data_IF_065135600872
#
_entry.id   IF_065135600872
#
_cell.length_a   1.000
_cell.length_b   1.000
_cell.length_c   1.000
_cell.angle_alpha   90.00
_cell.angle_beta   90.00
_cell.angle_gamma   90.00
#
_symmetry.space_group_name_H-M   'P 1'
#
loop_
_entity.id
_entity.type
_entity.pdbx_description
1 polymer ?
#
# COMPACT_ATOMS: atom_id res chain seq x y z
N UNK A 1 15.11 6.17 5.26
CA UNK A 1 13.77 5.09 5.39
C UNK A 1 14.68 3.90 5.40
N UNK A 2 14.08 2.88 5.80
CA UNK A 2 14.55 1.51 4.91
C UNK A 2 14.64 1.30 3.68
N UNK A 3 13.93 1.50 2.57
CA UNK A 3 13.72 1.69 1.99
C UNK A 3 14.96 2.24 1.24
N UNK A 4 15.12 3.20 1.31
CA UNK A 4 16.57 4.23 0.93
C UNK A 4 17.54 2.87 1.19
N UNK A 5 17.90 2.85 2.49
CA UNK A 5 19.16 2.28 2.75
C UNK A 5 19.21 1.15 2.26
N UNK A 6 17.93 -0.17 1.67
CA UNK A 6 18.19 -1.10 0.76
C UNK A 6 18.57 -1.12 -0.21
N UNK A 7 18.28 0.03 -0.85
CA UNK A 7 18.48 0.56 -2.51
C UNK A 7 19.84 0.48 -2.70
N UNK A 8 20.29 1.49 -1.65
CA UNK A 8 21.70 2.07 -1.54
C UNK A 8 22.79 1.03 -1.19
N UNK A 9 21.99 -0.73 -0.82
CA UNK A 9 22.96 -1.35 -0.27
C UNK A 9 22.91 -2.08 -1.71
N UNK A 10 22.09 -2.39 -1.86
CA UNK A 10 21.79 -3.60 -3.63
C UNK A 10 22.29 -2.91 -4.66
N UNK A 11 22.58 -1.61 -5.02
CA UNK A 11 23.24 -1.11 -5.60
C UNK A 11 24.96 -0.85 -5.31
N UNK A 12 25.26 -0.67 -3.76
CA UNK A 12 26.71 -0.70 -4.39
C UNK A 12 27.49 -2.63 -4.50
N UNK A 13 26.01 -3.35 -4.02
CA UNK A 13 26.86 -4.76 -4.38
C UNK A 13 26.47 -5.27 -6.23
N UNK A 14 25.78 -3.65 -6.69
CA UNK A 14 26.26 -4.33 -8.44
C UNK A 14 25.19 -4.27 -9.00
N UNK A 15 24.16 -4.89 -8.02
CA UNK A 15 23.03 -5.16 -8.69
C UNK A 15 22.18 -3.58 -9.23
N UNK A 16 21.37 -3.98 -10.16
CA UNK A 16 19.97 -3.20 -11.04
C UNK A 16 19.02 -3.11 -10.47
N UNK A 17 18.95 -1.56 -9.35
CA UNK A 17 17.92 -1.14 -8.70
C UNK A 17 17.19 -0.15 -8.93
N UNK A 18 15.60 -0.45 -8.83
CA UNK A 18 14.58 1.14 -9.05
C UNK A 18 13.97 0.85 -8.11
N UNK A 19 13.34 2.33 -7.35
CA UNK A 19 12.64 2.04 -6.29
C UNK A 19 11.33 3.09 -7.03
N UNK A 20 10.05 2.46 -6.49
CA UNK A 20 8.94 3.01 -6.35
C UNK A 20 8.26 3.08 -5.24
N UNK A 21 7.14 3.92 -5.63
CA UNK A 21 6.37 4.12 -4.08
C UNK A 21 5.06 4.05 -4.48
N UNK A 22 3.83 4.32 -3.91
CA UNK A 22 2.67 4.00 -4.12
C UNK A 22 1.75 4.63 -2.60
N UNK A 23 0.89 4.93 -3.07
CA UNK A 23 0.40 5.92 -3.88
C UNK A 23 1.48 6.87 -4.44
N UNK A 24 1.61 6.99 -5.81
CA UNK A 24 2.80 7.87 -6.59
C UNK A 24 1.50 9.44 -6.49
N UNK A 25 1.80 10.07 -5.68
CA UNK A 25 1.08 11.53 -5.50
C UNK A 25 1.60 12.10 -6.67
N UNK A 26 2.57 12.16 -7.36
CA UNK A 26 2.94 12.90 -8.30
C UNK A 26 1.91 12.51 -9.87
N UNK A 27 1.73 11.58 -9.92
CA UNK A 27 1.11 11.22 -10.57
C UNK A 27 -0.57 11.12 -10.83
N UNK A 28 -0.79 11.91 -12.50
CA UNK A 28 -2.36 12.11 -12.58
C UNK A 28 -3.18 10.79 -12.56
N UNK A 29 -2.74 9.78 -12.12
CA UNK A 29 -3.53 8.43 -11.72
C UNK A 29 -3.87 8.38 -10.59
N UNK A 30 -2.92 8.65 -9.59
CA UNK A 30 -3.47 8.54 -7.80
C UNK A 30 -4.44 9.59 -7.69
N UNK A 31 -5.02 10.64 -8.35
CA UNK A 31 -5.83 11.84 -8.25
C UNK A 31 -7.14 11.32 -7.32
N UNK A 32 -7.83 10.12 -8.15
CA UNK A 32 -8.68 9.35 -7.52
C UNK A 32 -8.65 9.14 -6.18
N UNK A 33 -7.20 8.61 -5.30
CA UNK A 33 -6.95 8.21 -4.08
C UNK A 33 -7.27 9.64 -3.41
N UNK A 34 -6.02 10.20 -3.90
CA UNK A 34 -6.33 11.47 -3.12
C UNK A 34 -7.21 12.07 -2.85
N UNK A 35 -8.67 12.32 -3.71
CA UNK A 35 -10.10 12.77 -3.23
C UNK A 35 -10.23 11.48 -2.05
N UNK A 36 -10.14 10.22 -2.36
CA UNK A 36 -10.39 9.57 -1.48
C UNK A 36 -9.95 9.61 -0.41
N UNK A 37 -8.87 9.83 -0.03
CA UNK A 37 -8.10 10.38 0.97
C UNK A 37 -8.37 11.00 1.87
N UNK A 38 -8.91 12.50 0.91
CA UNK A 38 -9.27 13.99 1.50
C UNK A 38 -10.72 13.72 1.74
N UNK A 39 -11.13 12.40 1.66
CA UNK A 39 -12.41 12.11 2.39
C UNK A 39 -13.69 13.11 1.63
N UNK A 40 -13.52 13.16 0.01
CA UNK A 40 -14.42 13.60 -0.59
C UNK A 40 -15.71 13.00 -1.06
N UNK A 41 -15.23 11.37 -0.87
CA UNK A 41 -16.02 10.29 -1.05
C UNK A 41 -16.72 9.71 -0.19
N UNK A 42 -16.41 10.69 1.37
CA UNK A 42 -17.02 9.99 2.58
C UNK A 42 -15.87 10.27 3.40
N UNK A 43 -16.41 10.54 4.66
CA UNK A 43 -15.59 11.10 6.11
C UNK A 43 -15.30 10.05 7.14
N UNK A 44 -15.72 8.89 6.52
CA UNK A 44 -15.55 7.66 7.05
C UNK A 44 -14.65 6.48 6.33
N UNK A 45 -13.62 5.82 6.63
CA UNK A 45 -13.07 4.40 6.03
C UNK A 45 -14.33 3.61 5.37
N UNK A 46 -15.58 3.66 6.03
CA UNK A 46 -16.00 2.28 5.62
C UNK A 46 -17.21 3.27 4.67
N UNK A 47 -17.25 4.91 3.99
CA UNK A 47 -18.44 5.03 2.87
C UNK A 47 -17.66 4.79 1.53
N UNK A 48 -16.75 4.21 1.77
CA UNK A 48 -16.01 3.46 0.13
C UNK A 48 -16.10 2.18 -0.02
N UNK A 49 -16.68 1.50 -0.74
CA UNK A 49 -16.55 -0.14 -1.02
C UNK A 49 -15.34 -0.17 -1.08
N UNK A 50 -14.68 -1.44 -0.50
CA UNK A 50 -13.17 -1.80 -0.75
C UNK A 50 -12.88 -2.10 -1.86
N UNK A 51 -13.72 -2.80 -2.79
CA UNK A 51 -13.31 -2.91 -4.57
C UNK A 51 -13.31 -1.78 -4.55
N UNK A 52 -14.37 -0.28 -5.04
CA UNK A 52 -14.04 0.68 -5.69
C UNK A 52 -12.83 1.12 -4.84
N UNK A 53 -12.55 1.13 -3.60
CA UNK A 53 -11.30 1.92 -3.09
C UNK A 53 -9.49 1.03 -3.63
N UNK A 54 -9.78 -0.04 -3.93
CA UNK A 54 -8.57 -0.90 -4.40
C UNK A 54 -8.66 -0.88 -5.86
N UNK A 55 -9.84 -0.40 -7.12
CA UNK A 55 -9.34 -0.56 -7.90
C UNK A 55 -8.70 0.94 -8.40
N UNK A 56 -8.99 1.94 -7.06
CA UNK A 56 -8.04 3.08 -7.76
C UNK A 56 -6.75 3.18 -7.21
N UNK A 57 -6.30 2.12 -6.43
CA UNK A 57 -4.98 1.85 -5.77
C UNK A 57 -4.32 1.27 -7.07
N UNK A 58 -5.21 0.21 -7.91
CA UNK A 58 -4.69 -0.43 -8.95
C UNK A 58 -4.03 0.29 -9.73
N UNK A 59 -4.99 1.20 -10.33
CA UNK A 59 -4.92 1.86 -11.49
C UNK A 59 -3.52 2.73 -11.55
N UNK A 60 -3.24 3.03 -10.20
CA UNK A 60 -1.74 4.18 -9.83
C UNK A 60 -0.78 2.97 -10.26
N UNK A 61 -1.02 1.93 -9.51
CA UNK A 61 0.47 0.89 -9.75
C UNK A 61 0.33 0.21 -11.22
N UNK A 62 -0.91 -0.13 -11.95
CA UNK A 62 -0.75 -0.02 -13.94
C UNK A 62 -0.38 0.68 -14.24
N UNK A 63 -0.48 2.13 -14.00
CA UNK A 63 -0.01 3.44 -14.74
C UNK A 63 1.10 3.95 -14.89
N UNK A 64 2.19 3.24 -13.37
CA UNK A 64 3.18 3.23 -12.82
C UNK A 64 4.07 2.25 -13.97
N UNK A 65 3.07 1.07 -13.37
CA UNK A 65 4.26 -0.17 -13.92
C UNK A 65 4.40 0.16 -15.58
N UNK A 66 3.46 0.49 -16.46
CA UNK A 66 3.20 0.88 -18.09
C UNK A 66 3.98 2.05 -18.38
N UNK A 67 4.02 3.11 -17.67
CA UNK A 67 4.89 4.22 -17.94
C UNK A 67 6.27 4.05 -17.24
N UNK A 68 6.54 3.72 -16.27
CA UNK A 68 8.10 3.88 -15.54
C UNK A 68 8.44 2.67 -15.78
N UNK A 69 8.59 1.48 -15.07
CA UNK A 69 9.49 0.62 -14.53
C UNK A 69 9.05 -0.84 -15.39
N UNK A 70 8.37 -1.13 -15.94
CA UNK A 70 7.89 -1.90 -16.80
C UNK A 70 9.09 -2.71 -17.59
N UNK A 71 9.97 -2.19 -18.22
CA UNK A 71 10.72 -2.57 -19.16
C UNK A 71 12.45 -3.02 -18.60
N UNK A 72 12.32 -2.07 -17.25
CA UNK A 72 12.99 -2.29 -16.11
C UNK A 72 13.31 -3.92 -15.97
N UNK A 73 11.78 -3.68 -15.24
CA UNK A 73 11.50 -5.48 -14.52
C UNK A 73 11.95 -6.38 -15.51
N UNK A 74 11.45 -6.18 -17.00
CA UNK A 74 11.49 -6.85 -17.80
C UNK A 74 12.80 -7.79 -18.17
N UNK A 75 13.54 -6.30 -18.07
CA UNK A 75 15.10 -6.89 -18.36
C UNK A 75 16.15 -7.11 -17.25
N UNK A 76 15.31 -7.61 -15.96
CA UNK A 76 15.76 -7.96 -14.99
C UNK A 76 16.06 -7.24 -13.78
N UNK A 77 16.02 -5.74 -13.77
CA UNK A 77 16.24 -5.31 -12.71
C UNK A 77 15.43 -5.49 -11.60
N UNK A 78 15.98 -5.30 -10.48
CA UNK A 78 15.70 -5.50 -9.03
C UNK A 78 14.21 -4.05 -8.72
N UNK A 79 13.06 -4.42 -8.56
CA UNK A 79 12.12 -3.21 -8.01
C UNK A 79 11.76 -3.65 -6.65
N UNK A 80 12.22 -1.88 -5.96
CA UNK A 80 11.80 -2.36 -4.54
C UNK A 80 11.11 -1.10 -4.09
N UNK A 81 9.48 -1.88 -4.25
CA UNK A 81 8.16 -0.81 -4.09
C UNK A 81 8.04 -0.60 -2.14
N UNK A 82 8.27 0.72 -2.15
CA UNK A 82 7.46 1.00 -0.71
C UNK A 82 5.93 1.09 -0.81
N UNK A 83 5.27 0.48 -0.39
CA UNK A 83 4.07 -0.40 -0.62
C UNK A 83 3.79 -1.42 -1.87
N UNK A 84 2.64 -2.01 -2.02
CA UNK A 84 2.49 -1.91 -3.09
C UNK A 84 1.02 -2.93 -3.04
N UNK A 85 0.60 -3.99 -3.37
CA UNK A 85 -1.04 -4.81 -3.48
C UNK A 85 -0.59 -4.75 -1.76
N UNK A 86 -0.01 -5.45 -1.50
CA UNK A 86 -0.17 -5.92 0.17
C UNK A 86 -0.34 -4.98 0.83
N UNK A 87 0.00 -3.69 1.13
CA UNK A 87 -0.44 -2.85 1.48
C UNK A 87 -2.63 -2.37 1.54
N UNK A 88 -2.82 -2.56 0.08
CA UNK A 88 -4.19 -2.73 0.03
C UNK A 88 -4.82 -3.46 0.51
N UNK A 89 -4.39 -5.00 0.44
CA UNK A 89 -4.73 -6.21 0.98
C UNK A 89 -5.23 -5.98 2.18
N UNK A 90 -4.46 -5.08 2.92
CA UNK A 90 -4.42 -4.95 4.42
C UNK A 90 -5.55 -3.98 4.98
N UNK A 91 -5.35 -2.78 4.53
CA UNK A 91 -6.32 -1.67 4.51
C UNK A 91 -7.68 -1.70 4.05
N UNK A 92 -7.91 -2.68 3.04
CA UNK A 92 -9.71 -2.56 2.71
C UNK A 92 -9.83 -4.15 2.92
N UNK A 93 -9.15 -5.12 3.70
CA UNK A 93 -10.02 -6.30 4.12
C UNK A 93 -10.66 -6.28 5.64
N UNK A 94 -9.67 -5.34 6.64
CA UNK A 94 -10.64 -4.81 7.98
C UNK A 94 -11.76 -4.21 7.70
N UNK A 95 -12.50 -3.78 6.67
CA UNK A 95 -13.64 -3.29 6.65
C UNK A 95 -14.81 -4.91 6.10
N UNK A 96 -14.21 -5.30 6.41
CA UNK A 96 -15.14 -6.39 6.40
C UNK A 96 -14.96 -7.31 7.76
N UNK A 97 -15.74 -7.73 8.40
CA UNK A 97 -16.38 -8.54 9.76
C UNK A 97 -16.15 -9.93 9.06
N UNK A 98 -16.59 -10.51 8.42
CA UNK A 98 -17.15 -12.29 7.86
C UNK A 98 -15.79 -12.73 7.03
N UNK A 99 -14.96 -13.52 8.08
CA UNK A 99 -13.63 -13.84 7.47
C UNK A 99 -13.67 -14.62 5.77
N UNK A 100 -15.27 -15.46 5.53
CA UNK A 100 -15.02 -15.72 3.88
C UNK A 100 -15.40 -14.65 2.90
N UNK A 101 -16.06 -13.16 4.05
CA UNK A 101 -16.00 -11.86 2.74
C UNK A 101 -14.52 -11.37 2.67
N UNK A 102 -13.92 -11.43 3.80
CA UNK A 102 -12.10 -11.45 4.09
C UNK A 102 -11.80 -11.95 2.54
N UNK A 103 -12.25 -13.03 2.38
CA UNK A 103 -11.30 -14.31 1.70
C UNK A 103 -11.56 -13.92 0.13
N UNK A 104 -12.87 -13.68 0.12
CA UNK A 104 -13.62 -13.38 -1.29
C UNK A 104 -12.95 -12.44 -2.23
N UNK A 105 -13.03 -11.12 -0.42
CA UNK A 105 -12.10 -9.66 -1.49
C UNK A 105 -10.60 -10.19 -1.63
N UNK A 106 -9.73 -10.91 -1.12
CA UNK A 106 -8.18 -11.04 -1.44
C UNK A 106 -8.17 -12.03 -2.54
N UNK A 107 -9.18 -12.94 -2.64
CA UNK A 107 -9.08 -13.51 -3.85
C UNK A 107 -9.42 -12.77 -5.02
N UNK A 108 -10.44 -12.05 -4.96
CA UNK A 108 -10.78 -11.19 -6.33
C UNK A 108 -9.65 -9.91 -6.41
N UNK A 109 -8.51 -9.64 -5.50
CA UNK A 109 -7.95 -8.69 -5.40
C UNK A 109 -6.24 -9.06 -5.98
N UNK A 110 -6.60 -10.08 -6.32
CA UNK A 110 -4.98 -10.85 -6.32
C UNK A 110 -5.20 -11.25 -8.06
N UNK A 111 -6.47 -11.53 -8.54
CA UNK A 111 -6.92 -11.72 -9.42
C UNK A 111 -7.32 -10.25 -10.49
N UNK A 112 -7.62 -9.37 -9.85
CA UNK A 112 -8.12 -8.17 -10.61
C UNK A 112 -6.45 -7.77 -10.52
N UNK A 113 -5.39 -7.54 -9.28
CA UNK A 113 -4.11 -6.75 -10.21
C UNK A 113 -3.08 -7.93 -11.15
N UNK A 114 -3.39 -9.09 -10.68
CA UNK A 114 -2.28 -9.89 -10.76
C UNK A 114 -2.46 -10.45 -12.40
N UNK A 115 -4.21 -11.51 -12.97
CA UNK A 115 -4.33 -11.49 -13.61
C UNK A 115 -4.93 -10.36 -14.46
N UNK A 116 -5.77 -9.57 -14.16
CA UNK A 116 -6.38 -9.03 -14.82
C UNK A 116 -5.36 -7.79 -15.80
N UNK A 117 -5.04 -7.12 -14.49
CA UNK A 117 -3.90 -6.13 -14.80
C UNK A 117 -2.35 -6.40 -15.04
N UNK A 118 -2.01 -7.54 -15.32
CA UNK A 118 -0.62 -8.11 -15.14
C UNK A 118 0.36 -7.53 -14.44
N UNK A 119 -0.37 -7.37 -13.45
CA UNK A 119 0.89 -6.44 -12.68
C UNK A 119 1.66 -7.69 -12.08
N UNK A 120 3.20 -7.66 -11.63
CA UNK A 120 4.17 -8.81 -11.35
C UNK A 120 3.64 -9.10 -9.73
N UNK A 121 3.57 -10.08 -9.57
CA UNK A 121 3.30 -10.36 -8.08
C UNK A 121 4.52 -10.37 -7.35
N UNK A 122 4.80 -9.77 -6.07
CA UNK A 122 6.06 -9.45 -4.87
C UNK A 122 6.83 -10.89 -5.17
N UNK A 123 7.95 -11.10 -5.79
CA UNK A 123 8.68 -12.28 -5.37
C UNK A 123 9.36 -12.42 -3.60
N UNK A 124 9.14 -11.42 -2.91
CA UNK A 124 9.61 -11.10 -1.68
C UNK A 124 8.95 -10.34 -0.86
N UNK A 125 7.91 -10.21 0.01
CA UNK A 125 7.89 -9.35 1.14
C UNK A 125 8.20 -8.84 2.51
N UNK A 126 8.49 -8.04 2.72
CA UNK A 126 9.39 -7.58 4.06
C UNK A 126 8.18 -6.71 4.61
N UNK A 127 7.78 -7.09 5.92
CA UNK A 127 7.11 -6.32 6.79
C UNK A 127 7.91 -5.86 8.01
N UNK A 128 8.01 -4.16 7.76
CA UNK A 128 8.40 -3.88 8.91
C UNK A 128 7.67 -3.71 10.07
N UNK A 129 7.58 -4.69 11.12
CA UNK A 129 6.77 -4.42 12.15
C UNK A 129 6.99 -3.20 13.00
N UNK A 130 6.08 -2.64 13.90
CA UNK A 130 6.19 -1.38 14.46
C UNK A 130 5.09 -1.15 15.54
N UNK A 131 5.20 -1.58 16.97
CA UNK A 131 4.20 -1.31 17.71
C UNK A 131 3.89 0.13 17.34
N UNK A 132 2.49 0.22 17.38
CA UNK A 132 1.35 1.01 17.17
C UNK A 132 1.39 2.26 18.03
N UNK A 133 2.21 2.31 19.20
CA UNK A 133 2.49 3.17 20.41
C UNK A 133 3.81 4.10 19.48
N UNK A 134 4.42 3.28 19.06
CA UNK A 134 5.77 3.86 18.23
C UNK A 134 5.40 4.50 17.01
N UNK A 135 4.31 4.02 15.84
CA UNK A 135 4.08 4.62 15.04
C UNK A 135 3.24 5.72 14.90
N UNK A 136 2.14 6.01 16.23
CA UNK A 136 1.54 7.14 16.99
C UNK A 136 2.16 8.31 16.72
N UNK A 137 3.38 7.67 17.87
CA UNK A 137 4.40 9.17 18.17
C UNK A 137 5.08 9.64 17.29
N UNK A 138 5.52 8.74 16.37
CA UNK A 138 6.12 9.66 15.23
C UNK A 138 5.25 9.81 14.12
N UNK A 139 4.14 9.64 14.03
CA UNK A 139 2.92 10.35 13.23
C UNK A 139 2.54 11.90 14.17
N UNK A 140 2.13 11.63 15.45
CA UNK A 140 2.20 13.10 16.03
C UNK A 140 3.77 14.13 15.81
N UNK A 141 4.62 13.86 16.20
CA UNK A 141 6.04 14.27 15.61
C UNK A 141 5.77 15.54 13.85
N UNK A 142 5.55 14.24 13.15
CA UNK A 142 5.45 14.97 11.67
C UNK A 142 4.15 16.33 11.53
N UNK A 143 3.13 15.65 12.33
CA UNK A 143 2.05 16.38 12.39
C UNK A 143 2.46 18.21 12.84
N UNK A 144 3.48 17.75 14.05
CA UNK A 144 3.78 19.13 14.78
C UNK A 144 5.04 19.88 13.64
N UNK A 145 5.66 19.20 13.12
CA UNK A 145 6.70 20.05 11.90
C UNK A 145 6.10 20.36 10.67
N UNK A 146 5.01 20.20 10.04
CA UNK A 146 4.71 20.43 9.09
C UNK A 146 3.81 21.40 9.23
N UNK A 147 2.78 21.77 10.39
CA UNK A 147 1.96 22.40 10.95
C UNK A 147 0.87 22.62 10.12
N UNK A 148 1.16 21.13 9.49
CA UNK A 148 -0.63 21.00 8.33
C UNK A 148 -1.30 20.14 9.69
N UNK A 149 -2.63 20.18 9.71
CA UNK A 149 -3.83 19.11 10.81
C UNK A 149 -4.43 18.61 9.17
N UNK A 150 -3.51 17.42 8.65
CA UNK A 150 -4.17 16.49 8.15
C UNK A 150 -3.83 15.40 8.25
N UNK A 151 -4.22 14.53 9.15
CA UNK A 151 -3.92 13.34 8.99
C UNK A 151 -5.17 12.74 7.89
N UNK A 152 -4.84 11.76 6.90
CA UNK A 152 -5.74 11.24 5.68
C UNK A 152 -6.91 10.79 6.80
N UNK A 153 -8.17 10.23 6.24
CA UNK A 153 -9.30 9.74 7.02
C UNK A 153 -9.28 8.39 7.52
N UNK A 154 -7.94 7.39 7.06
CA UNK A 154 -7.40 6.63 7.97
C UNK A 154 -6.43 6.74 9.35
N UNK A 155 -5.54 7.75 8.98
CA UNK A 155 -4.75 8.46 9.97
C UNK A 155 -5.52 8.75 11.14
N UNK A 156 -6.64 9.39 11.16
CA UNK A 156 -7.71 9.92 11.58
C UNK A 156 -8.66 8.85 13.12
N UNK A 157 -8.60 7.61 12.57
CA UNK A 157 -9.26 6.72 13.14
C UNK A 157 -8.81 5.20 13.70
N UNK A 158 -8.37 5.43 15.25
CA UNK A 158 -7.07 4.51 16.00
C UNK A 158 -8.03 3.27 16.16
N UNK A 159 -9.07 2.36 15.90
CA UNK A 159 -10.13 1.71 16.31
C UNK A 159 -9.45 0.73 15.07
N UNK A 160 -9.35 1.64 13.36
CA UNK A 160 -9.12 1.19 12.13
C UNK A 160 -7.53 1.11 12.17
N UNK A 161 -6.47 2.25 12.45
CA UNK A 161 -5.57 1.33 12.76
C UNK A 161 -4.96 0.19 13.48
N UNK A 162 -5.62 0.00 14.63
CA UNK A 162 -5.21 -1.71 15.31
C UNK A 162 -5.79 -2.72 14.84
N UNK A 163 -6.69 -2.67 13.94
CA UNK A 163 -7.75 -3.34 13.00
C UNK A 163 -6.58 -3.50 12.09
N UNK A 164 -5.92 -2.67 11.48
CA UNK A 164 -4.86 -2.96 10.31
C UNK A 164 -3.57 -3.29 10.41
N UNK A 165 -3.29 -3.00 12.30
CA UNK A 165 -2.35 -3.70 12.84
C UNK A 165 -2.49 -5.42 12.81
N UNK A 166 -3.05 -5.93 13.14
CA UNK A 166 -3.74 -7.24 13.71
C UNK A 166 -3.96 -8.15 12.19
N UNK A 167 -4.72 -7.30 11.03
CA UNK A 167 -4.38 -7.49 9.78
C UNK A 167 -2.92 -8.12 8.84
N UNK A 168 -2.30 -7.42 9.30
CA UNK A 168 -0.74 -7.72 8.65
C UNK A 168 -0.29 -8.80 9.49
N UNK A 169 -0.42 -9.20 10.65
CA UNK A 169 0.05 -10.47 11.36
C UNK A 169 -1.07 -11.71 10.64
N UNK A 170 -2.18 -11.42 10.56
CA UNK A 170 -3.27 -12.46 10.01
C UNK A 170 -2.62 -12.47 8.16
N UNK A 171 -1.84 -11.69 7.28
CA UNK A 171 -1.51 -11.57 5.98
C UNK A 171 -0.01 -12.47 5.92
N UNK A 172 0.41 -11.89 6.91
CA UNK A 172 2.23 -12.46 7.38
C UNK A 172 2.18 -13.84 7.08
N UNK A 173 1.45 -14.88 7.61
CA UNK A 173 0.96 -15.82 8.44
C UNK A 173 0.29 -16.71 6.79
N UNK A 174 -0.80 -15.85 6.13
CA UNK A 174 -1.77 -16.46 5.09
C UNK A 174 -0.64 -16.50 4.05
N UNK A 175 0.55 -15.69 3.93
CA UNK A 175 1.19 -15.48 2.61
C UNK A 175 2.54 -15.68 2.89
N UNK A 176 3.28 -16.04 3.93
CA UNK A 176 4.46 -16.10 4.47
C UNK A 176 4.97 -14.99 4.47
N UNK A 177 4.55 -13.99 4.28
CA UNK A 177 5.64 -13.05 4.09
C UNK A 177 6.92 -13.00 5.21
#
# INVERSE_FOLDING_TARGET
TQTKLLVERLTKEGHAVKSVSFPNYDSGAAMPIKMYLAGEFGKDVHDVNPYVASSMYAIDRFASFRTDWEQFYKNGGIIIADRYTTSNMVHQMVKYDNPNERTAFLDWLEDFEFQKFGLPKPDAVCLLDMPLEVSEALMAERTGKTGGNTGDIHEGNHAYLVAVHGAYEELVKRYQW
#
